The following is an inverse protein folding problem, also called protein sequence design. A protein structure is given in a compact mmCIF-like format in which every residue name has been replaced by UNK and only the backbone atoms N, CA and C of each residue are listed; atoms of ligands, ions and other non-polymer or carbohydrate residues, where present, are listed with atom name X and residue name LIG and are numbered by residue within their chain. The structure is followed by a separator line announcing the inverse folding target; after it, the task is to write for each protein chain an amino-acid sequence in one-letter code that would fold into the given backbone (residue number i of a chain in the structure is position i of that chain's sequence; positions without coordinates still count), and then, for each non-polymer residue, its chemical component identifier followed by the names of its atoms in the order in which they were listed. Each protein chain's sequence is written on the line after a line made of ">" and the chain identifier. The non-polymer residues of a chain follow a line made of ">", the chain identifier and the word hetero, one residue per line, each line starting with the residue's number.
data_IF_772870686680
#
_entry.id   IF_772870686680
#
_cell.length_a   1.000
_cell.length_b   1.000
_cell.length_c   1.000
_cell.angle_alpha   90.00
_cell.angle_beta   90.00
_cell.angle_gamma   90.00
#
_symmetry.space_group_name_H-M   'P 1'
#
loop_
_entity.id
_entity.type
_entity.pdbx_description
1 polymer ?
#
# COMPACT_ATOMS: atom_id res chain seq x y z
N UNK A 1 -20.59 -3.22 -25.57
CA UNK A 1 -19.71 -3.80 -25.66
C UNK A 1 -19.56 -3.63 -23.73
N UNK A 2 -19.89 -4.56 -23.26
CA UNK A 2 -19.94 -4.55 -21.47
C UNK A 2 -18.54 -4.12 -20.78
N UNK A 3 -18.57 -3.22 -20.52
CA UNK A 3 -17.51 -2.87 -19.27
C UNK A 3 -17.75 -3.46 -17.98
N UNK A 4 -16.70 -4.13 -17.76
CA UNK A 4 -16.74 -4.89 -16.38
C UNK A 4 -16.03 -3.56 -15.51
N UNK A 5 -16.97 -2.71 -14.58
CA UNK A 5 -16.56 -2.20 -13.61
C UNK A 5 -16.51 -3.09 -12.28
N UNK A 6 -15.04 -3.10 -12.02
CA UNK A 6 -15.07 -3.33 -10.46
C UNK A 6 -15.84 -2.12 -9.42
N UNK A 7 -17.35 -3.00 -9.23
CA UNK A 7 -17.42 -2.04 -7.90
C UNK A 7 -17.16 -2.24 -6.75
N UNK A 8 -16.37 -1.55 -5.97
CA UNK A 8 -16.63 -1.81 -4.80
C UNK A 8 -17.65 -0.69 -4.33
N UNK A 9 -18.85 -1.70 -4.39
CA UNK A 9 -20.39 -0.88 -3.73
C UNK A 9 -20.07 -0.28 -1.92
N UNK A 10 -19.93 0.12 -1.58
CA UNK A 10 -20.40 0.96 -0.72
C UNK A 10 -21.66 1.43 -0.47
N UNK A 11 -22.52 0.68 -0.02
CA UNK A 11 -23.73 1.07 -0.03
C UNK A 11 -24.17 1.76 1.58
N UNK A 12 -23.41 2.26 1.71
CA UNK A 12 -24.26 3.28 3.04
C UNK A 12 -25.46 3.49 3.36
N UNK A 13 -26.11 2.50 3.39
CA UNK A 13 -27.47 2.60 4.55
C UNK A 13 -27.49 3.06 5.47
N UNK A 14 -27.60 3.90 6.28
CA UNK A 14 -28.11 4.17 7.22
C UNK A 14 -29.20 5.25 7.74
N UNK A 15 -29.98 4.46 8.17
CA UNK A 15 -31.98 5.19 8.81
C UNK A 15 -31.09 5.84 10.02
N UNK A 16 -31.78 7.05 9.73
CA UNK A 16 -31.73 8.68 11.07
C UNK A 16 -32.76 7.21 12.14
N UNK A 17 -32.05 7.24 13.70
CA UNK A 17 -32.87 7.09 14.77
C UNK A 17 -31.76 8.36 15.43
N UNK A 18 -32.18 9.11 16.18
CA UNK A 18 -31.64 10.43 17.13
C UNK A 18 -31.49 9.77 18.39
N UNK A 19 -30.26 9.85 19.10
CA UNK A 19 -29.88 10.33 20.25
C UNK A 19 -29.18 10.78 20.66
N UNK A 20 -29.30 12.11 21.18
CA UNK A 20 -28.08 13.12 21.57
C UNK A 20 -27.45 12.65 23.15
N UNK A 21 -26.11 12.54 22.78
CA UNK A 21 -24.91 12.48 23.76
C UNK A 21 -24.08 13.49 23.76
N UNK A 22 -24.33 15.08 24.68
CA UNK A 22 -23.03 15.69 24.66
C UNK A 22 -21.89 14.95 25.12
N UNK A 23 -20.39 15.29 24.45
CA UNK A 23 -19.01 15.09 25.12
C UNK A 23 -18.38 16.76 24.60
N UNK A 24 -18.13 17.52 25.76
CA UNK A 24 -16.97 18.76 26.26
C UNK A 24 -16.39 18.77 24.91
N UNK A 25 -15.65 19.72 24.20
CA UNK A 25 -14.16 20.15 23.97
C UNK A 25 -13.27 19.72 24.62
N UNK A 26 -12.20 19.31 23.88
CA UNK A 26 -10.87 19.39 24.67
C UNK A 26 -10.10 20.34 24.20
N UNK A 27 -9.64 21.17 25.69
CA UNK A 27 -8.55 22.76 24.72
C UNK A 27 -7.39 22.46 24.28
N UNK A 28 -7.21 23.01 22.85
CA UNK A 28 -5.82 22.93 21.80
C UNK A 28 -4.68 24.08 22.50
N UNK A 29 -3.90 23.88 22.81
CA UNK A 29 -2.82 24.50 23.16
C UNK A 29 -1.51 24.94 21.84
N UNK A 30 -2.26 26.24 21.75
CA UNK A 30 -1.30 26.81 20.71
C UNK A 30 0.46 26.79 20.88
N UNK A 31 0.51 26.69 19.84
CA UNK A 31 2.45 26.41 19.47
C UNK A 31 2.92 26.90 18.23
N UNK A 32 3.01 27.99 18.79
CA UNK A 32 4.29 28.98 17.68
C UNK A 32 5.04 28.32 17.16
N UNK A 33 5.61 28.61 15.51
CA UNK A 33 5.95 28.16 14.80
C UNK A 33 7.75 28.89 15.25
N UNK A 34 8.85 27.97 14.66
CA UNK A 34 9.85 28.63 15.13
C UNK A 34 10.60 27.51 13.61
N UNK A 35 11.53 28.23 12.75
CA UNK A 35 11.82 27.60 11.19
C UNK A 35 13.26 27.21 12.11
N UNK A 36 13.62 26.00 11.69
CA UNK A 36 14.98 24.65 11.90
C UNK A 36 15.52 24.30 10.00
N UNK A 37 16.35 24.48 9.60
CA UNK A 37 17.56 24.63 8.68
C UNK A 37 17.28 22.95 7.87
N UNK A 38 16.75 23.15 6.57
CA UNK A 38 17.17 21.98 5.95
C UNK A 38 18.82 21.29 6.26
N UNK A 39 18.55 20.17 6.97
CA UNK A 39 19.85 19.35 6.89
C UNK A 39 19.35 17.83 5.81
N UNK A 40 20.12 17.85 4.65
CA UNK A 40 20.49 16.81 4.14
C UNK A 40 21.06 15.74 4.36
N UNK A 41 19.72 14.59 5.25
CA UNK A 41 20.70 13.67 5.66
C UNK A 41 20.90 12.43 4.55
N UNK A 42 21.84 12.01 3.75
CA UNK A 42 21.70 10.59 3.19
C UNK A 42 21.90 9.82 4.09
N UNK A 43 21.03 8.88 3.78
CA UNK A 43 21.13 7.56 5.29
C UNK A 43 22.59 6.65 4.82
N UNK A 44 23.58 6.98 5.49
CA UNK A 44 24.72 5.68 5.56
C UNK A 44 24.53 5.08 6.69
N UNK A 45 24.06 3.84 5.77
CA UNK A 45 23.78 2.18 6.41
C UNK A 45 24.38 1.57 5.44
N UNK A 46 25.44 1.13 5.22
CA UNK A 46 25.69 0.05 4.10
C UNK A 46 26.06 -1.36 5.49
N UNK A 47 24.88 -1.74 5.37
CA UNK A 47 24.43 -3.22 5.99
C UNK A 47 24.36 -3.61 4.78
N UNK A 48 25.02 -4.35 4.17
CA UNK A 48 24.48 -5.11 2.89
C UNK A 48 23.51 -6.18 3.61
N UNK A 49 22.64 -5.71 3.22
CA UNK A 49 21.17 -6.84 3.69
C UNK A 49 21.06 -7.93 2.62
N UNK A 50 21.28 -9.22 2.42
CA UNK A 50 21.90 -9.96 1.65
C UNK A 50 20.23 -10.69 2.01
N UNK A 51 19.24 -10.11 1.38
CA UNK A 51 17.99 -10.62 1.19
C UNK A 51 17.24 -10.41 0.41
N UNK A 52 15.94 -10.86 0.50
CA UNK A 52 15.09 -9.99 -0.06
C UNK A 52 13.78 -9.14 0.69
N UNK A 53 13.56 -8.00 0.48
CA UNK A 53 12.46 -7.35 1.02
C UNK A 53 10.78 -7.92 1.04
N UNK A 54 10.62 -8.51 1.64
CA UNK A 54 9.07 -8.48 1.70
C UNK A 54 7.97 -7.77 2.94
N UNK A 55 7.21 -7.65 1.95
CA UNK A 55 6.14 -7.11 2.69
C UNK A 55 4.82 -7.40 2.67
N UNK A 56 3.97 -7.67 3.14
CA UNK A 56 2.36 -8.01 3.74
C UNK A 56 1.78 -6.84 3.76
N UNK A 57 0.90 -6.63 3.24
CA UNK A 57 -0.03 -5.39 3.12
C UNK A 57 -1.29 -6.26 3.64
N UNK A 58 -2.13 -6.06 4.57
CA UNK A 58 -3.67 -6.58 4.37
C UNK A 58 -4.33 -5.24 5.21
N UNK A 59 -5.30 -5.08 4.36
CA UNK A 59 -6.40 -4.41 4.44
C UNK A 59 -7.37 -4.93 5.02
N UNK A 60 -7.86 -4.31 6.14
CA UNK A 60 -9.29 -4.41 7.08
C UNK A 60 -10.37 -3.65 6.75
N UNK A 61 -11.21 -4.51 6.66
CA UNK A 61 -12.67 -3.37 7.07
C UNK A 61 -13.57 -3.34 8.10
N UNK A 62 -14.18 -2.40 8.16
CA UNK A 62 -14.95 -1.96 9.00
C UNK A 62 -15.09 -3.11 10.10
N UNK A 63 -15.37 -4.02 10.21
CA UNK A 63 -15.90 -5.29 10.65
C UNK A 63 -14.92 -5.96 11.49
N UNK A 64 -13.70 -5.49 10.75
CA UNK A 64 -12.13 -6.50 11.29
C UNK A 64 -12.22 -7.39 9.90
N UNK A 65 -12.99 -7.97 8.99
CA UNK A 65 -12.76 -8.90 8.08
C UNK A 65 -11.60 -8.36 7.36
N UNK A 66 -11.14 -9.47 6.60
CA UNK A 66 -9.90 -9.02 5.30
C UNK A 66 -10.14 -8.72 4.17
N UNK A 67 -10.22 -7.58 3.56
CA UNK A 67 -10.62 -6.80 2.84
C UNK A 67 -9.37 -7.56 1.33
N UNK A 68 -8.37 -6.84 1.14
CA UNK A 68 -7.45 -7.39 0.29
C UNK A 68 -6.12 -7.52 1.31
N UNK A 69 -5.34 -8.52 0.54
CA UNK A 69 -3.88 -8.88 0.76
C UNK A 69 -3.15 -8.77 -0.29
N UNK A 70 -2.21 -8.38 -0.31
CA UNK A 70 -0.95 -7.86 -1.20
C UNK A 70 0.24 -8.48 -0.67
N UNK A 71 1.02 -9.20 -1.40
CA UNK A 71 2.31 -9.33 -0.63
C UNK A 71 3.23 -8.99 -2.18
N UNK A 72 3.97 -8.13 -1.71
CA UNK A 72 5.81 -7.80 -2.17
C UNK A 72 6.46 -8.19 -1.82
N UNK A 73 7.56 -8.96 -3.03
CA UNK A 73 9.25 -9.17 -2.73
C UNK A 73 10.29 -7.92 -3.77
N UNK A 74 10.80 -7.46 -3.41
CA UNK A 74 11.94 -6.66 -3.85
C UNK A 74 12.93 -7.17 -3.47
N UNK A 75 13.95 -7.25 -4.64
CA UNK A 75 15.58 -7.50 -4.86
C UNK A 75 16.45 -6.40 -4.57
N UNK A 76 16.71 -5.76 -3.57
CA UNK A 76 17.27 -4.11 -3.48
C UNK A 76 18.93 -4.24 -4.12
N UNK A 77 19.16 -5.41 -4.89
CA UNK A 77 20.31 -5.52 -5.60
C UNK A 77 20.16 -5.87 -6.95
N UNK A 78 18.88 -6.09 -7.27
CA UNK A 78 18.93 -6.50 -9.05
C UNK A 78 17.62 -5.87 -9.28
N UNK A 79 16.82 -5.50 -8.76
CA UNK A 79 15.67 -4.54 -8.50
C UNK A 79 14.51 -5.28 -9.32
N UNK A 80 14.17 -7.02 -9.09
CA UNK A 80 13.41 -7.34 -9.50
C UNK A 80 12.28 -7.06 -8.75
N UNK A 81 11.39 -7.49 -9.22
CA UNK A 81 10.07 -7.19 -8.00
C UNK A 81 8.98 -7.90 -8.21
N UNK A 82 7.95 -8.75 -7.57
CA UNK A 82 6.58 -9.11 -7.63
C UNK A 82 6.23 -8.79 -6.55
N UNK A 83 5.13 -9.01 -7.13
CA UNK A 83 3.58 -8.63 -6.38
C UNK A 83 2.59 -9.71 -6.93
N UNK A 84 1.92 -10.03 -5.18
CA UNK A 84 0.88 -11.38 -5.15
C UNK A 84 -0.32 -10.09 -5.00
N UNK A 85 -1.16 -10.11 -5.78
CA UNK A 85 -2.52 -9.65 -4.78
C UNK A 85 -3.54 -10.84 -4.67
N UNK A 86 -3.85 -10.95 -3.67
CA UNK A 86 -5.43 -12.24 -3.21
C UNK A 86 -6.36 -10.99 -3.01
N UNK A 87 -7.28 -10.42 -4.09
CA UNK A 87 -8.32 -9.99 -4.14
C UNK A 87 -9.98 -11.52 -3.64
N UNK A 88 -10.64 -11.13 -2.82
CA UNK A 88 -11.46 -11.93 -2.68
C UNK A 88 -13.25 -10.91 -3.22
N UNK A 89 -13.29 -11.77 -4.24
CA UNK A 89 -14.84 -11.38 -4.61
C UNK A 89 -15.71 -11.41 -3.83
N UNK A 90 -16.87 -10.80 -4.35
CA UNK A 90 -18.11 -10.43 -3.50
C UNK A 90 -18.70 -11.98 -3.07
N UNK A 91 -18.70 -12.86 -4.46
CA UNK A 91 -19.27 -14.63 -4.27
C UNK A 91 -18.09 -15.22 -3.80
N UNK A 92 -17.01 -14.82 -2.77
CA UNK A 92 -15.86 -15.28 -2.32
C UNK A 92 -15.12 -16.08 -3.01
N UNK A 93 -15.19 -15.64 -4.24
CA UNK A 93 -14.16 -16.09 -5.74
C UNK A 93 -12.66 -15.76 -5.15
N UNK A 94 -11.58 -16.56 -5.05
CA UNK A 94 -10.16 -15.76 -4.94
C UNK A 94 -9.90 -15.67 -6.51
N UNK A 95 -9.21 -15.00 -6.68
CA UNK A 95 -8.24 -14.08 -8.37
C UNK A 95 -6.79 -14.62 -7.95
N UNK A 96 -6.01 -15.14 -7.40
CA UNK A 96 -4.48 -14.48 -7.09
C UNK A 96 -4.40 -14.60 -8.71
N UNK A 97 -2.98 -13.18 -9.02
CA UNK A 97 -2.75 -13.07 -9.98
C UNK A 97 -1.03 -12.67 -9.30
N UNK A 98 -0.06 -12.87 -9.96
CA UNK A 98 1.22 -12.33 -9.65
C UNK A 98 1.45 -11.44 -11.13
N UNK A 99 1.96 -9.93 -10.62
CA UNK A 99 2.98 -9.48 -11.02
C UNK A 99 4.38 -9.28 -11.11
N UNK A 100 5.32 -9.08 -12.08
CA UNK A 100 6.45 -9.19 -11.66
C UNK A 100 7.42 -8.25 -12.42
N UNK A 101 8.20 -6.99 -11.67
CA UNK A 101 9.03 -6.27 -12.82
C UNK A 101 10.49 -6.42 -12.82
N UNK A 102 10.90 -7.45 -13.55
CA UNK A 102 12.30 -8.57 -14.17
C UNK A 102 13.02 -7.27 -14.90
N UNK A 103 14.76 -7.69 -14.97
CA UNK A 103 15.50 -7.19 -15.43
C UNK A 103 15.68 -5.52 -15.31
N UNK A 104 16.04 -5.61 -14.22
CA UNK A 104 15.84 -3.81 -13.76
C UNK A 104 15.11 -2.94 -13.97
N UNK A 105 13.89 -3.69 -14.21
CA UNK A 105 12.74 -2.46 -14.46
C UNK A 105 12.07 -3.16 -15.91
N UNK A 106 12.92 -3.12 -16.98
CA UNK A 106 12.61 -3.90 -18.66
C UNK A 106 12.21 -4.72 -18.82
N UNK A 107 11.39 -5.68 -18.01
CA UNK A 107 10.62 -6.68 -18.44
C UNK A 107 9.07 -6.82 -17.44
N UNK A 108 8.33 -6.40 -17.49
CA UNK A 108 7.29 -6.84 -17.29
C UNK A 108 6.05 -8.08 -17.23
N UNK A 109 6.35 -8.57 -16.24
CA UNK A 109 5.45 -10.07 -16.43
C UNK A 109 3.64 -10.17 -15.60
N UNK A 110 3.19 -10.31 -16.47
CA UNK A 110 1.80 -11.16 -15.38
C UNK A 110 1.92 -12.90 -15.46
N UNK A 111 1.61 -12.89 -14.15
CA UNK A 111 1.00 -14.60 -14.56
C UNK A 111 0.26 -14.88 -13.24
N UNK A 112 -0.53 -15.85 -14.05
CA UNK A 112 -2.29 -16.23 -14.10
C UNK A 112 -1.64 -17.84 -13.27
N UNK A 113 -2.56 -17.61 -11.97
CA UNK A 113 -2.20 -18.45 -11.06
C UNK A 113 -3.78 -19.48 -10.55
N UNK A 114 -3.42 -20.46 -10.66
CA UNK A 114 -4.85 -21.41 -10.29
C UNK A 114 -4.93 -20.87 -8.55
N UNK A 115 -6.21 -21.51 -7.78
CA UNK A 115 -6.90 -21.34 -6.48
C UNK A 115 -5.96 -21.59 -5.62
N UNK A 116 -4.99 -22.46 -5.17
CA UNK A 116 -3.96 -23.19 -5.04
C UNK A 116 -2.75 -22.09 -5.06
N UNK A 117 -2.92 -21.24 -5.70
CA UNK A 117 -1.46 -20.38 -5.77
C UNK A 117 -0.52 -20.80 -6.98
N UNK A 118 -0.67 -22.02 -7.83
CA UNK A 118 0.33 -22.21 -8.75
C UNK A 118 0.43 -21.63 -10.09
N UNK A 119 1.11 -21.67 -10.33
CA UNK A 119 1.46 -20.73 -11.81
C UNK A 119 0.56 -21.47 -12.54
N UNK A 120 0.15 -21.06 -13.73
CA UNK A 120 -0.65 -21.85 -15.27
C UNK A 120 -0.12 -21.62 -15.99
N UNK A 121 0.21 -20.08 -16.39
CA UNK A 121 0.52 -19.49 -17.57
C UNK A 121 0.61 -18.08 -17.08
N UNK A 122 1.52 -17.56 -18.09
CA UNK A 122 1.77 -15.72 -17.98
C UNK A 122 1.20 -14.99 -19.41
N UNK A 123 1.81 -13.44 -19.49
CA UNK A 123 2.36 -12.70 -20.59
C UNK A 123 3.12 -12.04 -20.09
N UNK A 124 4.09 -11.43 -20.96
CA UNK A 124 5.51 -10.73 -21.16
C UNK A 124 5.20 -9.49 -21.89
N UNK A 125 5.78 -8.50 -21.51
CA UNK A 125 5.94 -7.48 -22.56
C UNK A 125 7.85 -6.81 -22.37
N UNK A 126 8.45 -6.16 -22.64
CA UNK A 126 9.58 -5.43 -22.75
C UNK A 126 8.87 -3.83 -22.00
N UNK A 127 9.84 -3.42 -21.72
CA UNK A 127 9.50 -1.94 -20.95
C UNK A 127 10.87 -1.16 -21.51
N UNK A 128 10.40 -0.14 -22.37
CA UNK A 128 11.79 1.03 -22.01
C UNK A 128 12.34 1.59 -20.68
N UNK A 129 12.92 2.45 -20.19
CA UNK A 129 13.18 2.85 -18.95
C UNK A 129 12.83 3.82 -18.73
N UNK A 130 11.89 4.42 -19.43
CA UNK A 130 11.25 5.75 -19.62
C UNK A 130 9.84 4.87 -19.04
N UNK A 131 9.41 3.70 -19.63
CA UNK A 131 7.75 3.29 -19.30
C UNK A 131 8.21 2.47 -17.93
N UNK A 132 9.44 1.95 -17.47
CA UNK A 132 9.84 1.56 -16.60
C UNK A 132 9.73 2.68 -15.46
N UNK A 133 9.76 3.67 -15.64
CA UNK A 133 9.75 4.64 -14.47
C UNK A 133 8.30 5.48 -14.32
N UNK A 134 7.09 4.99 -15.23
CA UNK A 134 5.62 4.98 -15.12
C UNK A 134 5.41 4.95 -13.50
N UNK A 135 4.57 5.55 -12.83
CA UNK A 135 3.86 5.06 -11.32
C UNK A 135 3.24 3.96 -11.67
N UNK A 136 2.10 3.70 -12.59
CA UNK A 136 1.32 2.60 -12.43
C UNK A 136 2.56 1.33 -13.00
N UNK A 137 3.64 1.38 -13.23
CA UNK A 137 4.47 0.40 -13.39
C UNK A 137 4.98 -0.48 -12.36
N UNK A 138 5.82 1.03 -11.33
CA UNK A 138 6.57 0.75 -10.56
C UNK A 138 5.96 0.86 -9.54
N UNK A 139 4.84 0.20 -9.07
CA UNK A 139 4.17 0.10 -7.94
C UNK A 139 3.98 -0.61 -6.74
N UNK A 140 5.43 -0.74 -5.99
CA UNK A 140 6.17 -0.91 -5.45
C UNK A 140 7.22 -0.52 -4.44
N UNK A 141 7.11 -0.38 -2.67
CA UNK A 141 7.97 0.62 -2.36
C UNK A 141 8.79 -0.76 -1.74
N UNK A 142 9.97 -0.27 -1.68
CA UNK A 142 11.14 -0.93 -1.16
C UNK A 142 11.29 -0.83 0.00
N UNK A 143 11.66 -1.53 1.34
CA UNK A 143 11.84 -1.02 3.13
C UNK A 143 12.46 0.80 2.50
N UNK A 144 13.45 0.97 2.01
CA UNK A 144 13.83 2.52 1.77
C UNK A 144 12.62 3.43 1.53
N UNK A 145 11.95 2.99 0.02
CA UNK A 145 10.83 3.68 0.01
C UNK A 145 9.60 4.06 1.10
N UNK A 146 9.08 3.62 1.74
CA UNK A 146 8.63 2.69 3.25
C UNK A 146 9.18 4.13 4.09
N UNK A 147 10.31 3.92 4.14
CA UNK A 147 11.05 4.38 5.28
C UNK A 147 10.90 6.03 5.27
N UNK A 148 11.39 6.52 3.75
CA UNK A 148 11.47 7.61 3.32
C UNK A 148 9.82 8.44 3.07
N UNK A 149 8.75 7.93 2.90
CA UNK A 149 7.71 8.32 3.07
C UNK A 149 7.10 8.51 4.33
N UNK A 150 7.35 7.87 5.28
CA UNK A 150 6.87 8.10 6.92
C UNK A 150 8.15 9.37 7.59
N UNK A 151 9.08 9.32 7.42
CA UNK A 151 10.07 10.08 6.96
C UNK A 151 9.71 12.08 6.73
N UNK A 152 8.95 11.76 5.78
CA UNK A 152 8.50 13.32 5.30
C UNK A 152 7.91 14.48 6.50
N UNK A 153 7.88 15.61 6.14
CA UNK A 153 7.88 16.73 7.04
C UNK A 153 6.29 16.70 7.57
N UNK A 154 5.07 15.95 6.39
CA UNK A 154 3.93 16.01 6.66
C UNK A 154 3.39 14.99 7.73
N UNK A 155 4.19 14.62 8.06
CA UNK A 155 3.82 14.20 9.38
C UNK A 155 3.95 14.02 10.78
N UNK A 156 3.46 14.30 11.44
CA UNK A 156 3.22 14.94 12.87
C UNK A 156 3.49 13.61 13.82
N UNK A 157 5.14 13.81 14.76
CA UNK A 157 5.11 12.58 15.63
C UNK A 157 4.33 13.10 17.14
N UNK A 158 3.00 11.88 16.81
CA UNK A 158 2.06 11.61 18.32
C UNK A 158 2.83 10.82 19.43
N UNK A 159 4.04 10.84 19.34
CA UNK A 159 4.87 10.05 20.61
C UNK A 159 5.03 8.46 19.61
N UNK A 160 5.16 7.80 21.61
CA UNK A 160 5.72 6.60 21.17
C UNK A 160 4.79 5.82 22.12
N UNK A 161 4.67 4.54 21.62
CA UNK A 161 3.74 3.22 22.32
C UNK A 161 4.39 2.41 22.54
N UNK A 162 3.87 1.49 23.36
CA UNK A 162 4.54 -0.32 23.36
C UNK A 162 3.69 -1.26 22.78
N UNK A 163 3.97 -2.23 22.21
CA UNK A 163 3.18 -3.06 21.21
C UNK A 163 2.90 -4.22 22.47
N UNK A 164 1.72 -5.03 21.99
CA UNK A 164 1.37 -6.03 22.49
C UNK A 164 3.18 -7.59 23.37
N UNK A 165 3.78 -7.61 22.01
CA UNK A 165 5.24 -8.14 22.14
C UNK A 165 5.92 -7.33 22.77
N UNK A 166 5.89 -6.17 22.82
CA UNK A 166 6.93 -5.23 23.66
C UNK A 166 7.59 -4.34 23.06
N UNK A 167 7.98 -4.28 21.85
CA UNK A 167 8.20 -3.35 20.80
C UNK A 167 7.87 -2.04 21.23
N UNK A 168 8.89 -1.17 20.52
CA UNK A 168 8.49 0.27 20.44
C UNK A 168 8.00 0.79 19.23
N UNK A 169 6.71 1.69 18.94
CA UNK A 169 6.08 2.15 18.10
C UNK A 169 5.96 3.58 18.08
N UNK A 170 6.66 4.23 16.93
CA UNK A 170 6.28 5.78 16.46
C UNK A 170 5.46 5.63 16.39
N UNK A 171 4.44 6.55 16.96
CA UNK A 171 2.84 6.83 16.28
C UNK A 171 2.94 8.30 15.43
N UNK A 172 2.77 7.88 14.43
CA UNK A 172 2.57 9.56 13.44
C UNK A 172 1.30 9.67 12.87
N UNK A 173 0.95 10.81 12.66
CA UNK A 173 -0.59 11.48 12.35
C UNK A 173 -0.15 12.44 11.13
N UNK A 174 -0.65 12.13 10.02
CA UNK A 174 -1.16 12.69 8.66
C UNK A 174 -2.32 13.10 8.53
N UNK A 175 -2.51 14.14 7.60
CA UNK A 175 -3.49 14.81 7.17
C UNK A 175 -3.73 14.67 5.88
N UNK A 176 -4.20 14.10 5.24
CA UNK A 176 -4.43 14.71 3.15
C UNK A 176 -6.05 14.55 2.97
N UNK A 177 -6.11 15.28 1.53
CA UNK A 177 -7.45 14.93 0.85
C UNK A 177 -7.70 13.29 -0.20
N UNK A 178 -8.18 12.95 -0.16
CA UNK A 178 -8.63 11.83 -0.70
C UNK A 178 -9.88 12.81 -1.50
N UNK A 179 -9.24 12.36 -3.20
CA UNK A 179 -9.92 12.93 -4.93
C UNK A 179 -9.32 11.90 -4.95
N UNK A 180 -10.86 10.93 -4.86
CA UNK A 180 -10.69 9.39 -5.81
C UNK A 180 -12.02 9.42 -7.13
N UNK A 181 -11.85 9.04 -8.13
CA UNK A 181 -12.66 8.93 -9.13
C UNK A 181 -14.13 8.21 -8.68
N UNK A 182 -14.75 7.67 -7.82
CA UNK A 182 -15.87 7.01 -7.26
C UNK A 182 -16.51 8.35 -6.75
N UNK A 183 -16.39 9.38 -6.01
CA UNK A 183 -16.71 10.68 -5.53
C UNK A 183 -16.74 10.83 -6.63
N UNK A 184 -18.24 12.18 -6.58
CA UNK A 184 -18.59 13.20 -7.80
C UNK A 184 -17.94 14.38 -7.93
N UNK A 185 -17.69 14.27 -9.40
CA UNK A 185 -16.48 15.25 -9.59
C UNK A 185 -16.53 16.84 -8.61
N UNK A 186 -15.80 17.28 -8.39
CA UNK A 186 -15.59 18.44 -7.16
C UNK A 186 -15.81 17.68 -5.98
N UNK A 187 -16.07 16.43 -5.26
CA UNK A 187 -15.83 16.00 -4.22
C UNK A 187 -14.85 15.42 -3.94
N UNK A 188 -14.14 16.54 -3.00
CA UNK A 188 -13.12 16.34 -1.94
C UNK A 188 -13.09 16.02 -0.21
N UNK A 189 -12.64 14.84 0.40
CA UNK A 189 -12.67 13.96 1.80
C UNK A 189 -11.42 14.19 2.44
N UNK A 190 -11.68 15.30 3.05
CA UNK A 190 -10.45 15.54 4.14
C UNK A 190 -10.35 14.37 5.00
N UNK A 191 -9.07 13.24 4.86
CA UNK A 191 -8.62 12.56 5.35
C UNK A 191 -8.05 12.56 6.48
N UNK A 192 -7.74 11.89 7.86
CA UNK A 192 -6.53 11.74 8.81
C UNK A 192 -6.08 10.08 9.27
N UNK A 193 -4.73 10.16 8.71
CA UNK A 193 -3.72 8.68 9.02
C UNK A 193 -2.93 8.77 9.93
N UNK A 194 -2.88 7.77 10.74
CA UNK A 194 -2.52 7.20 12.11
C UNK A 194 -1.39 6.09 11.59
N UNK A 195 -0.20 6.15 11.81
CA UNK A 195 0.77 5.11 11.51
C UNK A 195 1.39 4.84 12.61
N UNK A 196 1.66 3.59 12.66
CA UNK A 196 2.67 3.28 13.69
C UNK A 196 3.97 2.67 13.02
N UNK A 197 4.88 2.94 13.47
CA UNK A 197 6.63 2.93 12.80
C UNK A 197 7.04 2.20 13.93
N UNK A 198 7.68 0.62 13.58
CA UNK A 198 8.59 0.02 14.86
C UNK A 198 9.83 0.34 14.59
N UNK A 199 10.34 1.45 15.85
CA UNK A 199 11.49 2.18 16.44
C UNK A 199 13.07 1.41 15.38
N UNK A 200 12.77 0.63 15.71
CA UNK A 200 14.14 -0.36 15.23
C UNK A 200 14.38 -0.37 13.99
N UNK A 201 13.49 -0.98 13.11
CA UNK A 201 13.73 -0.95 11.47
C UNK A 201 13.11 0.09 10.82
N UNK A 202 12.02 1.39 11.38
CA UNK A 202 11.61 2.66 10.43
C UNK A 202 10.52 2.03 9.82
N UNK A 203 10.26 0.61 10.16
CA UNK A 203 9.31 -0.27 9.16
C UNK A 203 7.85 0.34 9.20
N UNK A 204 6.40 0.60 8.71
CA UNK A 204 5.21 0.23 9.40
C UNK A 204 4.53 -1.20 9.74
N UNK A 205 3.79 -0.79 10.95
CA UNK A 205 3.25 -1.91 11.67
C UNK A 205 1.93 -1.87 11.36
N UNK A 206 1.09 -0.35 11.20
CA UNK A 206 0.01 -0.49 10.89
C UNK A 206 -0.33 1.04 10.49
N UNK A 207 -1.29 1.12 9.57
CA UNK A 207 -2.29 2.42 9.18
C UNK A 207 -3.66 2.57 9.62
N UNK A 208 -4.27 3.36 10.04
CA UNK A 208 -5.10 3.35 10.07
C UNK A 208 -5.87 4.88 9.75
N UNK A 209 -6.83 5.13 8.98
CA UNK A 209 -7.29 6.16 8.35
C UNK A 209 -8.83 6.54 8.40
N UNK A 210 -9.13 7.98 8.53
CA UNK A 210 -10.34 8.44 9.04
C UNK A 210 -10.88 9.18 7.82
N UNK A 211 -12.18 9.54 7.39
CA UNK A 211 -12.65 10.82 6.87
C UNK A 211 -13.42 11.45 7.68
N UNK A 212 -13.35 12.44 7.31
CA UNK A 212 -14.26 13.82 8.14
C UNK A 212 -15.14 14.51 7.16
N UNK A 213 -16.56 14.07 8.06
CA UNK A 213 -17.78 14.71 7.14
C UNK A 213 -18.75 15.62 8.23
N UNK A 214 -18.56 17.34 7.99
CA UNK A 214 -19.40 17.49 8.98
C UNK A 214 -19.19 17.69 10.57
N UNK A 215 -17.47 17.70 10.22
CA UNK A 215 -17.00 17.63 11.92
C UNK A 215 -16.92 16.26 12.06
N UNK A 216 -17.70 15.38 11.94
CA UNK A 216 -17.52 13.62 12.20
C UNK A 216 -16.69 12.89 11.75
N UNK A 217 -15.77 12.28 12.27
CA UNK A 217 -14.45 11.34 12.14
C UNK A 217 -15.35 9.94 12.14
N UNK A 218 -14.94 9.42 10.88
CA UNK A 218 -15.70 7.82 10.53
C UNK A 218 -14.54 7.45 10.13
N UNK A 219 -14.35 6.27 10.65
CA UNK A 219 -13.04 4.88 10.37
C UNK A 219 -13.42 5.16 8.73
N UNK A 220 -12.43 4.67 7.70
CA UNK A 220 -12.38 4.04 6.66
C UNK A 220 -12.08 2.76 6.32
N UNK A 221 -10.41 3.10 7.02
CA UNK A 221 -9.72 1.46 6.50
C UNK A 221 -8.68 1.23 7.72
N UNK A 222 -7.84 -0.17 7.70
CA UNK A 222 -6.84 0.00 8.59
C UNK A 222 -6.00 -0.96 7.56
N UNK A 223 -5.12 -0.96 7.87
CA UNK A 223 -3.92 -1.65 7.06
C UNK A 223 -2.79 -2.52 8.16
N UNK A 224 -2.57 -3.77 7.78
CA UNK A 224 -1.90 -4.24 8.53
C UNK A 224 -0.39 -4.58 8.26
N UNK A 225 0.76 -4.28 8.87
CA UNK A 225 1.77 -4.08 7.53
C UNK A 225 2.97 -5.10 8.48
N UNK A 226 3.22 -6.65 7.61
CA UNK A 226 4.37 -7.55 8.04
C UNK A 226 5.88 -7.18 6.63
N UNK A 227 6.60 -6.66 8.01
CA UNK A 227 8.06 -6.84 6.57
C UNK A 227 8.86 -7.49 7.47
N UNK A 228 9.24 -8.03 6.28
CA UNK A 228 11.19 -9.19 6.93
C UNK A 228 11.92 -9.02 5.57
N UNK A 229 12.95 -9.35 6.13
CA UNK A 229 14.05 -9.83 4.64
C UNK A 229 13.84 -11.54 5.01
N UNK A 230 13.79 -12.06 3.68
CA UNK A 230 13.85 -13.39 2.87
C UNK A 230 15.25 -13.94 2.26
N UNK A 231 15.14 -15.10 2.47
CA UNK A 231 16.48 -16.13 1.62
C UNK A 231 16.41 -16.29 0.03
N UNK A 232 14.64 -16.95 -0.12
CA UNK A 232 14.85 -17.11 -1.54
C UNK A 232 14.57 -16.42 -2.49
N UNK A 233 14.98 -16.81 -3.33
CA UNK A 233 15.70 -15.91 -4.64
C UNK A 233 14.98 -16.83 -5.51
N UNK A 234 14.14 -17.76 -5.44
CA UNK A 234 13.78 -18.49 -6.44
C UNK A 234 11.97 -17.51 -7.10
N UNK A 235 11.49 -16.95 -5.59
CA UNK A 235 10.22 -16.14 -5.73
C UNK A 235 10.39 -15.48 -7.30
N UNK A 236 11.32 -15.10 -7.85
CA UNK A 236 11.71 -14.48 -8.84
C UNK A 236 12.14 -15.20 -10.39
N UNK A 237 11.60 -16.48 -9.77
CA UNK A 237 11.90 -17.64 -11.25
C UNK A 237 10.94 -18.01 -11.88
N UNK A 238 10.85 -17.77 -13.38
CA UNK A 238 9.62 -17.63 -14.07
C UNK A 238 9.96 -19.24 -14.94
N UNK A 239 10.93 -19.34 -14.83
CA UNK A 239 11.33 -20.59 -16.18
C UNK A 239 10.50 -21.74 -17.04
N UNK A 240 9.71 -22.37 -16.08
CA UNK A 240 8.97 -23.38 -15.87
C UNK A 240 7.43 -22.94 -15.91
N UNK A 241 7.26 -21.32 -16.19
CA UNK A 241 6.17 -21.13 -16.52
C UNK A 241 5.64 -20.64 -18.12
N UNK A 242 5.10 -20.95 -18.70
CA UNK A 242 4.49 -21.24 -20.11
C UNK A 242 4.62 -19.55 -20.44
N UNK A 243 5.10 -18.50 -21.05
CA UNK A 243 4.80 -17.20 -21.24
C UNK A 243 4.60 -17.35 -22.48
N UNK A 244 3.49 -15.90 -22.65
CA UNK A 244 3.59 -15.54 -23.99
C UNK A 244 3.86 -14.02 -24.34
N UNK A 245 4.32 -13.41 -25.23
CA UNK A 245 5.06 -12.26 -25.60
C UNK A 245 4.64 -11.33 -26.30
N UNK A 246 3.71 -10.27 -25.42
CA UNK A 246 2.58 -9.15 -25.97
C UNK A 246 3.58 -7.97 -26.22
N UNK A 247 3.08 -7.17 -27.09
CA UNK A 247 3.91 -6.07 -27.99
C UNK A 247 3.58 -4.80 -27.05
N UNK A 248 2.34 -4.69 -25.88
CA UNK A 248 2.41 -3.38 -24.86
C UNK A 248 1.87 -4.29 -23.76
N UNK A 249 1.97 -3.16 -22.68
CA UNK A 249 1.33 -3.42 -21.54
C UNK A 249 -0.22 -3.02 -21.59
N UNK A 250 -0.81 -4.34 -21.98
CA UNK A 250 -2.26 -3.91 -21.38
C UNK A 250 -2.57 -4.13 -19.87
N UNK A 251 -3.17 -2.91 -19.57
CA UNK A 251 -3.71 -2.66 -18.05
C UNK A 251 -2.92 -1.96 -16.76
N UNK A 252 -2.84 -1.04 -17.26
CA UNK A 252 -2.88 0.20 -16.30
C UNK A 252 -3.94 1.34 -16.14
N UNK A 253 -5.49 1.03 -15.25
CA UNK A 253 -6.25 1.59 -14.86
C UNK A 253 -7.63 1.53 -16.44
N UNK A 254 -7.45 0.30 -17.18
CA UNK A 254 -8.84 0.15 -17.55
C UNK A 254 -8.72 1.17 -19.19
N UNK A 255 -7.73 1.55 -19.70
CA UNK A 255 -7.86 1.93 -20.71
C UNK A 255 -6.48 1.39 -21.86
N UNK A 256 -7.12 1.19 -23.38
CA UNK A 256 -5.72 0.76 -24.30
C UNK A 256 -5.50 1.28 -25.04
N UNK A 257 -4.23 1.33 -24.72
CA UNK A 257 -3.22 2.46 -25.72
C UNK A 257 -2.59 1.90 -26.61
#
# INVERSE_FOLDING_TARGET
>A
MKKIVISTLFVASMILASTIVMAKPLITPDISSQPVSKVVHQPTDKQSVDGIEYTKLTQLEEDGSKGVVIESWVDPITNDKRVDSIVKESDGTVHPRSNYLLEDGTKWVQVDRDKNGNAISGKYCSLTKEESQDPGVDMWDTFADLKFIYSKPEWKNEGMTSSKDGKKLLNLYGTGILEDNIQPEGCSVNVSEYVQIQEDTGLPVNLSVYYEENGVKSFMYAEAYECKYIQDKDVFNLTDIPLTKYTKLQFIHGEEY
#
